data_IF_230001514293
#
_entry.id   IF_230001514293
#
_cell.length_a   1.000
_cell.length_b   1.000
_cell.length_c   1.000
_cell.angle_alpha   90.00
_cell.angle_beta   90.00
_cell.angle_gamma   90.00
#
_symmetry.space_group_name_H-M   'P 1'
#
loop_
_entity.id
_entity.type
_entity.pdbx_description
1 polymer ?
#
# COMPACT_ATOMS: atom_id res chain seq x y z
N UNK A 1 21.56 -67.31 8.97
CA UNK A 1 21.62 -66.35 7.69
C UNK A 1 21.24 -64.70 8.33
N UNK A 2 22.28 -63.79 8.93
CA UNK A 2 21.84 -62.82 9.40
C UNK A 2 22.15 -61.28 8.07
N UNK A 3 21.16 -60.56 8.11
CA UNK A 3 20.70 -59.26 6.99
C UNK A 3 21.29 -58.39 8.10
N UNK A 4 22.40 -57.36 7.24
CA UNK A 4 22.81 -56.03 7.27
C UNK A 4 22.26 -55.33 7.84
N UNK A 5 21.79 -54.26 9.00
CA UNK A 5 20.59 -53.29 8.81
C UNK A 5 21.41 -51.84 7.96
N UNK A 6 20.84 -51.26 7.09
CA UNK A 6 20.98 -50.33 6.36
C UNK A 6 20.54 -48.78 6.88
N UNK A 7 21.09 -47.97 7.57
CA UNK A 7 20.75 -46.36 7.93
C UNK A 7 20.35 -45.76 6.73
N UNK A 8 19.43 -45.19 6.82
CA UNK A 8 19.38 -43.96 6.20
C UNK A 8 19.16 -43.05 6.49
N UNK A 9 20.90 -42.32 6.09
CA UNK A 9 21.63 -41.20 6.86
C UNK A 9 21.97 -40.50 5.64
N UNK A 10 21.93 -40.61 4.25
CA UNK A 10 22.13 -39.87 3.15
C UNK A 10 21.31 -39.03 2.17
N UNK A 11 20.26 -39.26 2.24
CA UNK A 11 19.36 -38.45 1.11
C UNK A 11 18.52 -36.87 1.37
N UNK A 12 19.10 -36.13 2.13
CA UNK A 12 18.76 -34.72 2.84
C UNK A 12 19.49 -33.94 2.22
N UNK A 13 20.91 -34.11 1.81
CA UNK A 13 21.76 -33.17 1.40
C UNK A 13 21.70 -32.45 0.16
N UNK A 14 20.82 -32.92 -0.91
CA UNK A 14 20.28 -32.55 -2.38
C UNK A 14 19.91 -31.95 -2.75
N UNK A 15 18.48 -31.48 -1.81
CA UNK A 15 17.19 -31.03 -1.55
C UNK A 15 17.62 -29.39 -1.68
N UNK A 16 18.69 -28.93 -0.97
CA UNK A 16 19.22 -27.59 -0.03
C UNK A 16 20.10 -26.64 -1.17
N UNK A 17 20.44 -26.99 -2.70
CA UNK A 17 20.99 -26.47 -3.59
C UNK A 17 19.95 -26.01 -4.39
N UNK A 18 18.43 -25.88 -4.61
CA UNK A 18 17.82 -25.61 -6.11
C UNK A 18 17.24 -24.13 -5.52
N UNK A 19 17.17 -23.70 -4.21
CA UNK A 19 15.86 -22.65 -3.97
C UNK A 19 17.02 -21.40 -3.91
N UNK A 20 18.27 -20.48 -4.45
CA UNK A 20 18.80 -19.67 -4.87
C UNK A 20 19.20 -18.86 -6.32
N UNK A 21 18.14 -19.73 -7.42
CA UNK A 21 18.60 -18.79 -8.63
C UNK A 21 17.59 -18.00 -9.30
N UNK A 22 16.50 -17.67 -8.11
CA UNK A 22 15.53 -17.17 -8.70
C UNK A 22 14.89 -15.72 -8.57
N UNK A 23 15.99 -15.37 -8.17
CA UNK A 23 16.33 -13.62 -8.30
C UNK A 23 16.49 -12.96 -9.00
N UNK A 24 16.78 -13.34 -10.21
CA UNK A 24 17.72 -12.39 -11.25
C UNK A 24 16.80 -12.21 -12.73
N UNK A 25 15.75 -13.04 -12.89
CA UNK A 25 14.59 -13.07 -14.09
C UNK A 25 13.81 -11.80 -14.07
N UNK A 26 13.45 -11.14 -13.02
CA UNK A 26 12.65 -10.46 -13.10
C UNK A 26 12.95 -9.14 -14.21
N UNK A 27 14.24 -8.14 -14.01
CA UNK A 27 14.83 -7.03 -14.92
C UNK A 27 14.83 -7.91 -16.25
N UNK A 28 15.20 -8.56 -16.56
CA UNK A 28 14.93 -9.07 -18.02
C UNK A 28 13.75 -8.91 -18.53
N UNK A 29 12.62 -9.59 -18.01
CA UNK A 29 11.24 -9.82 -18.65
C UNK A 29 10.99 -8.19 -18.69
N UNK A 30 10.91 -7.54 -17.62
CA UNK A 30 10.77 -6.13 -17.95
C UNK A 30 11.21 -5.11 -19.01
N UNK A 31 12.18 -5.22 -19.77
CA UNK A 31 12.83 -4.17 -20.26
C UNK A 31 12.50 -5.06 -21.63
N UNK A 32 12.07 -6.84 -22.17
CA UNK A 32 11.14 -7.42 -23.02
C UNK A 32 9.62 -7.06 -22.94
N UNK A 33 9.15 -6.90 -21.66
CA UNK A 33 7.75 -5.86 -21.80
C UNK A 33 7.58 -4.69 -22.48
N UNK A 34 8.69 -3.58 -21.47
CA UNK A 34 8.71 -2.30 -22.22
C UNK A 34 9.30 -2.31 -23.49
N UNK A 35 10.22 -3.29 -24.48
CA UNK A 35 10.07 -3.05 -25.81
C UNK A 35 8.46 -2.97 -27.04
N UNK A 36 7.94 -4.53 -25.97
CA UNK A 36 6.83 -4.93 -26.33
C UNK A 36 5.56 -3.90 -26.55
N UNK A 37 5.51 -2.67 -25.15
CA UNK A 37 4.65 -1.95 -24.98
C UNK A 37 5.15 -0.64 -26.15
N UNK A 38 6.20 -0.49 -26.33
CA UNK A 38 6.39 0.84 -27.21
C UNK A 38 6.39 0.56 -28.78
N UNK A 39 6.24 -0.88 -28.95
CA UNK A 39 5.92 -1.60 -30.36
C UNK A 39 4.97 -1.19 -30.95
N UNK A 40 3.97 -1.18 -29.55
CA UNK A 40 2.56 -0.74 -29.96
C UNK A 40 2.10 0.35 -30.23
N UNK A 41 2.96 1.29 -30.04
CA UNK A 41 2.53 2.47 -30.20
C UNK A 41 3.06 2.98 -31.88
N UNK A 42 2.45 3.31 -33.04
CA UNK A 42 3.41 3.62 -34.00
C UNK A 42 3.27 5.12 -34.57
N UNK A 43 3.17 5.65 -33.40
CA UNK A 43 3.67 7.52 -33.34
C UNK A 43 5.28 7.76 -32.97
N UNK A 44 5.55 6.02 -32.33
CA UNK A 44 7.08 6.02 -31.51
C UNK A 44 8.07 4.86 -32.61
N UNK A 45 9.15 5.36 -32.52
CA UNK A 45 10.32 4.88 -33.34
C UNK A 45 11.18 4.44 -32.24
N UNK A 46 11.54 3.31 -32.02
CA UNK A 46 12.73 2.81 -30.75
C UNK A 46 13.98 3.30 -31.59
N UNK A 47 14.61 3.98 -31.00
CA UNK A 47 16.23 4.16 -31.86
C UNK A 47 17.01 3.19 -30.67
N UNK A 48 17.01 3.04 -29.10
CA UNK A 48 18.35 2.56 -28.65
C UNK A 48 17.68 1.89 -27.07
N UNK A 49 18.46 1.17 -26.87
CA UNK A 49 17.96 0.37 -25.41
C UNK A 49 18.80 0.20 -24.66
N UNK A 50 19.27 1.07 -23.32
CA UNK A 50 20.22 0.63 -22.44
C UNK A 50 19.82 -0.32 -21.52
N UNK A 51 20.02 -1.82 -21.85
CA UNK A 51 19.59 -2.70 -20.75
C UNK A 51 19.74 -2.50 -19.43
N UNK A 52 21.02 -1.83 -19.18
CA UNK A 52 21.80 -2.09 -17.90
C UNK A 52 21.03 -0.70 -17.18
N UNK A 53 20.81 0.43 -17.33
CA UNK A 53 20.02 1.53 -16.87
C UNK A 53 18.28 1.78 -16.93
N UNK A 54 18.11 0.97 -18.01
CA UNK A 54 16.74 0.83 -18.19
C UNK A 54 16.07 2.10 -19.46
N UNK A 55 16.75 2.48 -19.65
CA UNK A 55 16.60 3.92 -20.67
C UNK A 55 16.53 3.06 -21.68
N UNK A 56 14.72 3.51 -22.24
CA UNK A 56 14.82 4.13 -23.57
C UNK A 56 14.52 5.03 -24.64
N UNK A 57 15.49 5.32 -25.72
CA UNK A 57 15.72 6.68 -26.90
C UNK A 57 14.52 6.72 -27.73
N UNK A 58 13.66 6.99 -27.74
CA UNK A 58 12.45 6.93 -28.21
C UNK A 58 12.39 8.19 -29.64
N UNK A 59 11.72 8.27 -30.47
CA UNK A 59 11.76 9.19 -31.83
C UNK A 59 10.58 9.11 -31.94
N UNK A 60 9.56 10.50 -31.80
CA UNK A 60 8.30 10.57 -32.43
C UNK A 60 8.51 10.72 -33.93
N UNK A 61 7.14 10.01 -34.44
CA UNK A 61 7.58 9.70 -36.03
C UNK A 61 6.87 11.40 -36.82
N UNK A 62 5.73 11.79 -35.79
CA UNK A 62 5.45 13.01 -36.85
C UNK A 62 6.56 14.35 -36.51
N UNK A 63 6.84 14.33 -35.40
CA UNK A 63 8.05 15.36 -35.42
C UNK A 63 9.19 15.08 -35.32
N UNK A 64 9.59 14.20 -35.01
CA UNK A 64 11.44 13.77 -35.72
C UNK A 64 11.77 13.87 -33.94
N UNK A 65 11.72 14.14 -33.07
CA UNK A 65 11.92 14.56 -31.54
C UNK A 65 12.25 13.43 -31.20
N UNK A 66 13.77 13.22 -30.65
CA UNK A 66 14.14 11.80 -30.21
C UNK A 66 14.00 12.45 -28.14
N UNK A 67 13.79 11.51 -27.60
CA UNK A 67 13.52 11.86 -26.39
C UNK A 67 13.93 10.53 -25.78
N UNK A 68 14.66 10.42 -24.31
CA UNK A 68 15.04 8.87 -22.83
C UNK A 68 13.84 9.12 -22.23
N UNK A 69 13.52 7.84 -22.45
CA UNK A 69 12.33 7.62 -21.47
C UNK A 69 12.65 6.26 -20.41
N UNK A 70 12.82 6.76 -18.99
CA UNK A 70 13.56 5.53 -18.25
C UNK A 70 12.20 4.20 -18.20
N UNK A 71 12.54 3.13 -17.81
CA UNK A 71 11.81 2.08 -17.71
C UNK A 71 10.06 2.23 -16.87
N UNK A 72 10.62 2.58 -15.72
CA UNK A 72 9.47 3.39 -14.57
C UNK A 72 8.53 4.40 -15.54
N UNK A 73 8.89 5.28 -16.31
CA UNK A 73 7.98 5.85 -17.22
C UNK A 73 6.97 5.19 -18.14
N UNK A 74 7.41 3.98 -18.31
CA UNK A 74 6.61 3.44 -19.21
C UNK A 74 5.42 2.97 -18.94
N UNK A 75 4.34 3.31 -19.45
CA UNK A 75 2.91 2.80 -18.50
C UNK A 75 2.36 2.53 -19.88
N UNK A 76 1.96 1.09 -19.79
CA UNK A 76 0.84 0.59 -20.60
C UNK A 76 0.03 0.24 -20.69
N UNK A 77 -1.10 0.63 -20.90
CA UNK A 77 -2.67 0.34 -20.92
C UNK A 77 -2.78 -1.21 -21.25
N UNK A 78 -3.62 -2.31 -20.42
CA UNK A 78 -3.70 -3.53 -20.99
C UNK A 78 -4.07 -3.63 -22.42
N UNK A 79 -3.76 -4.10 -23.34
CA UNK A 79 -4.56 -4.54 -24.82
C UNK A 79 -5.83 -4.88 -24.54
N UNK A 80 -7.01 -3.71 -24.31
CA UNK A 80 -8.40 -4.33 -24.70
C UNK A 80 -9.02 -3.22 -23.62
N UNK A 81 -8.89 -2.33 -23.12
CA UNK A 81 -9.05 -1.10 -22.47
C UNK A 81 -9.16 0.38 -23.32
N UNK A 82 -8.16 0.32 -24.92
CA UNK A 82 -8.42 1.52 -25.29
C UNK A 82 -9.41 2.35 -25.74
N UNK A 83 -10.20 2.81 -25.85
CA UNK A 83 -10.80 3.80 -26.33
C UNK A 83 -11.84 3.68 -25.87
N UNK A 84 -12.76 4.10 -24.73
CA UNK A 84 -13.61 5.34 -24.29
C UNK A 84 -13.21 6.46 -24.60
N UNK A 85 -13.68 7.27 -25.48
CA UNK A 85 -13.66 8.30 -25.93
C UNK A 85 -13.25 9.40 -24.76
N UNK A 86 -12.48 9.76 -24.63
CA UNK A 86 -12.24 10.99 -24.01
C UNK A 86 -13.42 12.20 -24.77
N UNK A 87 -14.14 12.62 -23.83
CA UNK A 87 -14.30 14.03 -24.46
C UNK A 87 -13.60 14.72 -24.31
N UNK A 88 -13.85 15.57 -25.79
CA UNK A 88 -12.66 17.02 -26.12
C UNK A 88 -12.78 17.73 -24.44
N UNK A 89 -11.77 18.54 -23.89
CA UNK A 89 -11.94 19.70 -23.20
C UNK A 89 -12.38 20.72 -23.57
N UNK A 90 -13.58 20.93 -23.41
CA UNK A 90 -13.83 22.46 -23.96
C UNK A 90 -12.82 23.67 -23.65
N UNK A 91 -12.57 24.50 -24.23
CA UNK A 91 -11.58 25.30 -24.15
C UNK A 91 -11.84 26.82 -23.03
N UNK A 92 -11.25 26.38 -21.82
CA UNK A 92 -11.62 27.76 -21.24
C UNK A 92 -11.07 29.04 -21.59
N UNK A 93 -11.88 29.81 -21.52
CA UNK A 93 -11.17 31.15 -22.26
C UNK A 93 -10.55 31.94 -20.98
N UNK A 94 -9.20 32.34 -21.79
CA UNK A 94 -8.42 33.69 -21.31
C UNK A 94 -8.47 34.14 -20.50
N UNK A 95 -7.99 34.24 -19.17
CA UNK A 95 -7.92 35.09 -18.43
C UNK A 95 -6.44 35.96 -17.97
N UNK A 96 -6.87 37.30 -18.28
CA UNK A 96 -5.45 38.17 -18.25
C UNK A 96 -4.51 37.91 -17.20
N UNK A 97 -2.88 38.07 -17.98
CA UNK A 97 -1.81 38.16 -16.76
C UNK A 97 -2.48 39.95 -15.81
N UNK A 98 -2.65 39.22 -14.62
CA UNK A 98 -1.90 40.77 -13.29
C UNK A 98 -0.67 40.58 -13.32
N UNK A 99 0.43 41.67 -13.99
CA UNK A 99 1.60 42.06 -13.50
C UNK A 99 1.40 42.57 -11.99
N UNK A 100 2.75 41.76 -11.29
CA UNK A 100 2.85 42.12 -9.59
C UNK A 100 3.85 41.79 -9.60
N UNK A 101 5.15 43.24 -9.66
CA UNK A 101 6.22 43.13 -8.86
C UNK A 101 7.33 41.67 -8.57
N UNK A 102 8.29 42.17 -8.80
CA UNK A 102 9.51 41.64 -8.69
C UNK A 102 10.15 42.05 -7.14
N UNK A 103 10.21 41.18 -6.15
CA UNK A 103 11.40 41.51 -4.93
C UNK A 103 11.98 40.51 -5.17
N UNK A 104 13.52 40.78 -5.51
CA UNK A 104 14.70 40.37 -5.47
C UNK A 104 14.85 40.05 -3.91
N UNK A 105 15.13 38.99 -3.38
CA UNK A 105 15.99 38.71 -2.62
C UNK A 105 17.51 38.65 -2.06
N UNK A 106 18.20 39.37 -1.71
CA UNK A 106 19.70 39.29 -1.33
C UNK A 106 20.71 37.70 -0.99
N UNK A 107 21.26 37.80 -1.45
CA UNK A 107 22.05 36.75 -0.73
C UNK A 107 22.96 37.27 0.15
N UNK A 108 22.60 37.16 1.25
CA UNK A 108 23.70 37.96 2.70
C UNK A 108 24.01 36.54 3.31
N UNK A 109 25.43 36.03 3.71
CA UNK A 109 26.59 35.21 4.14
C UNK A 109 26.24 35.44 5.48
N UNK A 110 26.07 34.05 6.22
CA UNK A 110 26.32 33.78 7.48
C UNK A 110 27.01 31.66 6.92
N UNK A 111 28.55 32.22 7.24
CA UNK A 111 29.26 30.59 7.49
C UNK A 111 29.05 30.37 8.78
N UNK A 112 28.40 29.31 9.07
CA UNK A 112 28.70 28.96 10.71
C UNK A 112 29.34 27.69 10.28
N UNK A 113 31.06 28.23 10.99
CA UNK A 113 31.89 27.01 11.20
C UNK A 113 31.40 26.19 12.83
N UNK A 114 30.37 25.06 12.64
CA UNK A 114 30.39 24.32 14.16
C UNK A 114 31.32 23.24 14.14
N UNK A 115 32.41 23.38 15.24
CA UNK A 115 33.22 22.53 15.66
C UNK A 115 32.61 20.97 15.82
N UNK A 116 33.43 19.73 15.55
CA UNK A 116 32.63 18.41 16.32
C UNK A 116 32.85 18.26 17.56
N UNK A 117 31.46 17.78 18.22
CA UNK A 117 31.93 17.03 19.10
C UNK A 117 32.46 15.31 19.38
N UNK A 118 33.27 15.64 20.37
CA UNK A 118 34.00 14.69 20.36
C UNK A 118 33.11 12.72 20.97
N UNK A 119 34.01 11.57 20.62
CA UNK A 119 33.99 10.06 21.52
C UNK A 119 33.09 10.59 22.55
N UNK A 120 31.89 10.07 22.76
CA UNK A 120 31.40 8.34 24.20
C UNK A 120 31.54 7.66 23.65
N UNK A 121 32.19 6.14 23.88
CA UNK A 121 32.45 5.67 24.63
C UNK A 121 31.16 4.74 24.65
N UNK A 122 31.74 3.44 24.38
CA UNK A 122 31.06 2.04 24.79
C UNK A 122 29.52 1.82 25.57
N UNK A 123 29.04 1.06 25.22
CA UNK A 123 27.87 0.27 26.16
C UNK A 123 28.07 -1.33 25.15
N UNK A 124 27.96 -1.67 26.42
CA UNK A 124 28.12 -3.22 26.54
C UNK A 124 26.81 -3.90 26.06
N UNK A 125 26.91 -5.40 25.85
CA UNK A 125 25.35 -6.08 25.58
C UNK A 125 24.90 -6.72 26.77
N UNK A 126 24.03 -6.13 27.15
CA UNK A 126 23.65 -6.76 28.37
C UNK A 126 22.31 -7.64 28.03
N UNK A 127 22.66 -8.87 27.80
CA UNK A 127 21.75 -10.27 28.20
C UNK A 127 20.28 -9.99 28.51
N UNK A 128 19.04 -10.45 27.92
CA UNK A 128 18.22 -10.82 28.07
C UNK A 128 17.17 -11.73 27.21
N UNK A 129 17.00 -13.09 27.76
CA UNK A 129 16.50 -14.46 27.55
C UNK A 129 15.84 -14.15 28.15
N UNK A 130 14.27 -14.03 27.16
CA UNK A 130 12.69 -14.23 28.13
C UNK A 130 11.37 -14.72 26.94
N UNK A 131 12.11 -15.86 26.65
CA UNK A 131 10.52 -16.63 25.91
C UNK A 131 9.35 -16.55 26.99
N UNK A 132 8.52 -15.68 26.70
CA UNK A 132 6.87 -16.04 27.25
C UNK A 132 5.78 -15.94 25.75
N UNK A 133 5.18 -17.59 26.06
CA UNK A 133 4.63 -18.29 25.49
C UNK A 133 3.18 -17.95 26.16
N UNK A 134 2.59 -17.23 24.89
CA UNK A 134 1.02 -16.60 25.34
C UNK A 134 0.25 -17.64 24.16
N UNK A 135 0.42 -18.80 24.53
CA UNK A 135 -1.00 -19.33 24.05
C UNK A 135 -2.60 -18.86 24.01
N UNK A 136 -3.27 -18.03 23.56
CA UNK A 136 -4.56 -17.67 23.27
C UNK A 136 -5.00 -18.25 22.49
N UNK A 137 -6.04 -19.33 23.97
CA UNK A 137 -7.28 -20.31 23.01
C UNK A 137 -8.45 -19.40 22.53
N UNK A 138 -8.37 -19.67 21.10
CA UNK A 138 -9.74 -19.22 20.16
C UNK A 138 -10.25 -20.63 20.21
N UNK A 139 -11.71 -20.59 20.79
CA UNK A 139 -12.35 -21.84 20.11
C UNK A 139 -12.60 -21.48 19.02
N UNK A 140 -12.07 -22.12 17.86
CA UNK A 140 -12.48 -22.04 16.32
C UNK A 140 -11.93 -23.81 16.55
N UNK A 141 -12.73 -24.72 15.87
CA UNK A 141 -12.69 -26.51 15.46
C UNK A 141 -11.89 -26.14 14.56
N UNK A 142 -10.92 -26.41 14.02
CA UNK A 142 -9.76 -26.88 13.20
C UNK A 142 -10.30 -28.11 12.57
N UNK A 143 -10.71 -27.97 11.32
CA UNK A 143 -11.04 -28.98 10.36
C UNK A 143 -9.67 -29.82 9.82
N UNK A 144 -8.90 -29.04 9.73
CA UNK A 144 -7.55 -29.98 9.65
C UNK A 144 -6.31 -29.26 9.28
N UNK A 145 -5.50 -29.51 9.99
CA UNK A 145 -4.12 -28.98 10.50
C UNK A 145 -3.03 -29.57 9.36
N UNK A 146 -2.25 -29.19 8.47
CA UNK A 146 -0.96 -29.98 8.00
C UNK A 146 0.28 -29.01 7.63
N UNK A 147 1.69 -29.63 7.05
CA UNK A 147 3.11 -28.41 7.20
C UNK A 147 2.44 -27.42 6.11
N UNK A 148 2.08 -26.39 6.53
CA UNK A 148 2.26 -25.00 5.55
C UNK A 148 1.01 -24.54 5.62
N UNK A 149 -0.20 -24.87 6.11
CA UNK A 149 -1.55 -24.00 5.89
C UNK A 149 -2.41 -24.77 6.79
N UNK A 150 -3.42 -23.60 7.50
CA UNK A 150 -4.27 -23.80 8.00
C UNK A 150 -5.41 -23.63 7.08
N UNK A 151 -6.97 -24.55 7.91
CA UNK A 151 -7.82 -23.36 6.90
C UNK A 151 -9.42 -23.96 8.18
N UNK A 152 -9.25 -22.40 8.55
CA UNK A 152 -10.40 -22.12 9.03
C UNK A 152 -11.99 -21.76 8.51
N UNK A 153 -12.77 -22.48 8.83
CA UNK A 153 -14.36 -22.18 8.69
C UNK A 153 -14.71 -21.15 9.83
N UNK A 154 -15.37 -19.76 9.06
CA UNK A 154 -15.86 -19.19 9.85
C UNK A 154 -17.30 -19.70 9.59
N UNK A 155 -17.92 -20.35 11.15
CA UNK A 155 -19.62 -20.19 11.19
C UNK A 155 -20.51 -19.10 10.73
N UNK A 156 -21.05 -19.12 9.45
CA UNK A 156 -22.05 -18.39 8.95
C UNK A 156 -23.04 -18.49 10.11
N UNK A 157 -23.16 -18.10 11.55
CA UNK A 157 -24.24 -17.77 11.89
C UNK A 157 -25.67 -16.99 11.47
N UNK A 158 -26.49 -18.15 10.60
CA UNK A 158 -27.62 -17.82 10.46
C UNK A 158 -28.55 -17.07 11.62
N UNK A 159 -28.73 -15.52 11.73
CA UNK A 159 -28.98 -14.58 12.29
C UNK A 159 -30.49 -14.27 11.79
N UNK A 160 -30.91 -15.22 12.49
CA UNK A 160 -32.59 -15.23 12.42
C UNK A 160 -33.26 -14.00 12.61
N UNK A 161 -33.63 -12.87 11.68
CA UNK A 161 -34.53 -11.70 11.82
C UNK A 161 -36.03 -12.15 12.94
N UNK A 162 -35.52 -11.60 13.94
CA UNK A 162 -36.51 -11.64 15.17
C UNK A 162 -37.86 -11.16 14.58
N UNK A 163 -39.35 -11.34 14.29
CA UNK A 163 -40.00 -10.32 14.27
C UNK A 163 -40.37 -9.17 15.29
N UNK A 164 -40.52 -8.32 15.48
CA UNK A 164 -41.16 -7.08 15.98
C UNK A 164 -42.50 -6.66 15.02
N UNK A 165 -43.63 -5.91 15.58
CA UNK A 165 -45.24 -5.74 15.02
C UNK A 165 -45.38 -4.89 14.23
N UNK A 166 -46.54 -4.53 13.43
CA UNK A 166 -46.53 -3.52 12.78
C UNK A 166 -47.34 -1.73 13.66
N UNK A 167 -47.03 -0.99 12.72
CA UNK A 167 -48.21 0.25 13.21
C UNK A 167 -47.29 1.52 13.71
N UNK A 168 -46.75 2.93 12.75
CA UNK A 168 -47.34 3.76 13.17
C UNK A 168 -47.21 4.22 11.55
N UNK A 169 -47.92 4.53 10.85
CA UNK A 169 -48.51 5.18 9.78
C UNK A 169 -47.92 6.68 10.04
N UNK A 170 -46.99 7.72 9.07
CA UNK A 170 -47.23 8.70 9.29
C UNK A 170 -46.21 9.24 8.02
N UNK A 171 -47.10 9.26 6.75
CA UNK A 171 -46.33 9.55 5.68
C UNK A 171 -45.77 10.54 5.51
N UNK A 172 -44.56 10.45 5.25
CA UNK A 172 -43.41 11.64 4.72
C UNK A 172 -42.70 10.68 3.13
N UNK A 173 -43.63 10.95 2.44
CA UNK A 173 -43.14 10.28 0.80
C UNK A 173 -41.68 10.97 0.69
N UNK A 174 -40.37 10.66 1.34
CA UNK A 174 -38.92 10.72 1.18
C UNK A 174 -38.86 9.93 0.05
N UNK A 175 -38.07 10.37 -1.16
CA UNK A 175 -37.70 9.37 -2.35
C UNK A 175 -36.96 8.51 -1.36
N UNK A 176 -37.33 7.06 -1.20
CA UNK A 176 -35.86 6.48 -0.79
C UNK A 176 -35.05 5.88 -2.06
N UNK A 177 -34.34 6.87 -2.34
CA UNK A 177 -33.00 6.10 -2.81
C UNK A 177 -32.20 4.88 -1.90
N UNK A 178 -32.78 3.81 -2.76
CA UNK A 178 -31.96 2.79 -2.52
C UNK A 178 -30.69 2.54 -2.29
N UNK A 179 -30.35 2.27 -0.89
CA UNK A 179 -29.23 2.45 -0.41
C UNK A 179 -28.41 1.25 -1.03
N UNK A 180 -27.76 1.08 -2.65
CA UNK A 180 -26.99 0.01 -2.60
C UNK A 180 -26.07 -0.54 -1.81
N UNK A 181 -26.06 -1.62 -1.55
CA UNK A 181 -25.62 -2.15 -0.40
C UNK A 181 -23.76 -2.27 -0.66
N UNK A 182 -23.38 -1.40 0.26
CA UNK A 182 -22.18 -1.60 -0.25
C UNK A 182 -21.29 -2.70 0.10
N UNK A 183 -20.68 -3.43 -0.86
CA UNK A 183 -19.58 -4.44 -0.75
C UNK A 183 -18.89 -4.75 0.24
N UNK A 184 -19.05 -5.64 1.21
CA UNK A 184 -18.26 -5.75 2.59
C UNK A 184 -16.99 -6.70 1.97
N UNK A 185 -16.00 -6.33 2.08
CA UNK A 185 -14.49 -7.14 1.89
C UNK A 185 -14.32 -8.07 3.56
N UNK A 186 -14.28 -8.94 3.04
CA UNK A 186 -13.59 -9.97 4.28
C UNK A 186 -12.22 -10.08 4.49
N UNK A 187 -11.39 -9.78 3.21
CA UNK A 187 -9.98 -9.61 3.38
C UNK A 187 -9.11 -8.04 3.23
N UNK A 188 -8.34 -7.74 4.17
CA UNK A 188 -7.76 -6.56 4.93
C UNK A 188 -6.55 -6.12 2.92
N UNK A 189 -6.91 -5.27 2.36
CA UNK A 189 -6.43 -4.59 1.70
C UNK A 189 -4.56 -4.77 2.37
N UNK A 190 -3.50 -5.24 1.48
CA UNK A 190 -2.30 -5.52 1.63
C UNK A 190 -1.57 -4.45 0.84
N UNK A 191 -0.72 -3.79 1.02
CA UNK A 191 1.06 -3.46 0.52
C UNK A 191 1.73 -3.66 1.36
N UNK A 192 2.73 -4.32 0.42
CA UNK A 192 3.92 -4.46 0.98
C UNK A 192 5.07 -4.35 0.09
N UNK A 193 6.21 -4.33 0.60
CA UNK A 193 7.98 -4.00 0.03
C UNK A 193 7.43 -2.78 -0.67
N UNK A 194 8.47 -2.48 -1.06
CA UNK A 194 8.90 -0.92 -1.98
C UNK A 194 7.95 -0.84 -3.16
N UNK A 195 6.56 -0.70 -2.72
CA UNK A 195 5.66 -0.57 -4.12
C UNK A 195 5.06 0.34 -3.56
N UNK A 196 4.58 1.29 -4.81
CA UNK A 196 3.85 2.30 -4.64
C UNK A 196 2.19 2.18 -4.43
N UNK A 197 1.14 2.13 -3.77
CA UNK A 197 -0.12 2.08 -3.50
C UNK A 197 -1.31 3.22 -3.43
N UNK A 198 -2.19 3.34 -4.62
CA UNK A 198 -2.79 4.53 -4.20
C UNK A 198 -4.34 4.11 -4.09
N UNK A 199 -5.54 4.61 -3.26
CA UNK A 199 -6.70 4.44 -2.73
C UNK A 199 -7.15 5.69 -2.86
N UNK A 200 -7.96 5.91 -3.96
CA UNK A 200 -8.89 7.24 -3.91
C UNK A 200 -10.29 7.09 -4.33
N UNK A 201 -10.96 7.98 -3.55
CA UNK A 201 -12.48 8.02 -3.46
C UNK A 201 -13.45 6.01 -3.01
N UNK A 202 -12.80 5.95 -2.38
CA UNK A 202 -13.39 4.51 -1.72
C UNK A 202 -14.08 4.39 -0.74
N UNK A 203 -14.83 2.81 -0.15
CA UNK A 203 -15.81 3.04 0.69
C UNK A 203 -15.19 1.55 1.16
N UNK A 204 -14.08 1.64 2.26
CA UNK A 204 -13.53 0.09 2.38
C UNK A 204 -13.87 -0.43 3.59
N UNK A 205 -15.08 -1.58 3.88
CA UNK A 205 -15.68 -2.02 4.86
C UNK A 205 -15.02 -3.14 4.86
N UNK A 206 -14.27 -3.60 6.43
CA UNK A 206 -13.82 -5.07 6.65
C UNK A 206 -14.50 -5.19 8.52
N UNK A 207 -14.43 -7.13 8.53
CA UNK A 207 -14.77 -7.16 9.70
C UNK A 207 -13.63 -7.07 10.78
N UNK A 208 -11.95 -7.54 10.09
CA UNK A 208 -11.52 -7.31 11.10
C UNK A 208 -10.62 -6.65 10.48
N UNK A 209 -9.38 -6.59 10.51
CA UNK A 209 -8.02 -5.76 9.67
C UNK A 209 -8.77 -4.38 8.40
N UNK A 210 -8.80 -3.51 8.05
CA UNK A 210 -8.87 -3.08 6.87
C UNK A 210 -8.05 -2.83 5.62
N UNK A 211 -6.78 -2.20 6.37
CA UNK A 211 -5.74 -2.05 5.22
C UNK A 211 -4.55 -2.56 6.60
N UNK A 212 -3.56 -2.87 5.94
CA UNK A 212 -2.46 -3.12 5.89
C UNK A 212 -0.88 -2.71 4.74
N UNK A 213 -0.24 -2.01 5.80
CA UNK A 213 0.81 -1.18 4.83
C UNK A 213 2.40 -2.04 5.68
N UNK A 214 3.20 -2.67 4.84
CA UNK A 214 4.86 -3.37 5.36
C UNK A 214 5.51 -3.27 4.48
N UNK A 215 7.04 -3.24 4.48
CA UNK A 215 7.99 -3.35 4.22
C UNK A 215 8.41 -2.43 3.66
N UNK A 216 8.65 -1.46 3.64
CA UNK A 216 8.27 -0.08 2.60
C UNK A 216 8.05 0.34 1.65
N UNK A 217 6.30 -0.40 2.01
CA UNK A 217 5.73 0.24 1.10
C UNK A 217 5.11 2.12 1.36
N UNK A 218 5.23 2.88 0.19
CA UNK A 218 4.72 3.85 0.05
C UNK A 218 3.21 3.56 -0.26
N UNK A 219 1.93 4.32 0.32
CA UNK A 219 0.65 4.12 0.49
C UNK A 219 -0.26 5.44 0.67
N UNK A 220 -1.11 5.74 -0.72
CA UNK A 220 -1.87 6.83 -1.02
C UNK A 220 -3.17 6.67 -0.44
N UNK A 221 -3.68 7.54 0.89
CA UNK A 221 -5.59 7.12 1.10
C UNK A 221 -5.64 8.68 0.76
N UNK A 222 -6.92 8.59 -0.20
CA UNK A 222 -7.43 10.07 -0.73
C UNK A 222 -8.89 9.84 -0.46
N UNK A 223 -9.52 11.15 -0.47
CA UNK A 223 -11.09 10.96 -0.07
C UNK A 223 -12.16 9.56 0.39
N UNK A 224 -11.32 9.11 1.33
CA UNK A 224 -11.79 7.52 1.54
C UNK A 224 -12.38 7.48 2.88
N UNK A 225 -13.12 6.04 2.47
CA UNK A 225 -13.84 5.97 4.38
C UNK A 225 -13.82 4.78 4.54
N UNK A 226 -13.10 4.44 5.29
CA UNK A 226 -12.33 3.12 6.05
C UNK A 226 -13.02 3.22 7.10
N UNK A 227 -13.77 1.67 7.15
CA UNK A 227 -14.50 1.11 8.74
C UNK A 227 -14.18 -0.29 8.80
N UNK A 228 -13.50 -0.32 9.76
CA UNK A 228 -12.88 -2.13 10.15
C UNK A 228 -13.60 -2.30 11.84
N UNK A 229 -14.35 -3.65 12.06
CA UNK A 229 -13.93 -4.16 13.71
C UNK A 229 -13.09 -4.18 14.18
N UNK A 230 -11.89 -4.41 13.19
CA UNK A 230 -10.53 -4.70 14.25
C UNK A 230 -9.38 -3.39 14.45
N UNK A 231 -8.45 -3.74 13.08
CA UNK A 231 -7.52 -2.19 13.33
C UNK A 231 -8.03 -1.49 11.94
N UNK A 232 -8.53 -0.35 11.86
CA UNK A 232 -8.65 0.17 11.23
C UNK A 232 -7.12 0.16 9.70
N UNK A 233 -6.53 0.82 10.13
CA UNK A 233 -4.98 0.79 9.54
C UNK A 233 -3.86 0.73 10.03
N UNK A 234 -3.26 -1.02 9.55
CA UNK A 234 -1.39 -0.99 10.71
C UNK A 234 -0.86 -1.06 9.16
N UNK A 235 -0.03 -0.14 9.97
CA UNK A 235 1.53 0.40 9.13
C UNK A 235 2.59 0.03 10.05
N UNK A 236 3.50 -0.57 9.22
CA UNK A 236 4.95 -1.19 9.90
C UNK A 236 6.01 -1.01 8.83
N UNK A 237 7.23 -0.43 9.15
CA UNK A 237 8.14 -0.01 8.48
C UNK A 237 7.79 0.73 6.40
N UNK A 238 6.46 1.36 6.99
CA UNK A 238 6.45 2.05 5.74
C UNK A 238 5.72 3.16 5.78
N UNK A 239 5.75 3.77 4.52
CA UNK A 239 5.09 5.48 4.78
C UNK A 239 3.66 5.65 4.17
N UNK A 240 2.76 6.42 4.92
CA UNK A 240 1.11 6.10 4.51
C UNK A 240 0.99 7.74 4.69
N UNK A 241 0.36 8.02 3.31
CA UNK A 241 -0.27 9.85 3.77
C UNK A 241 -1.64 9.33 3.32
N UNK A 242 -2.66 10.21 4.19
CA UNK A 242 -3.86 10.02 4.20
C UNK A 242 -3.91 11.73 4.05
N UNK A 243 -5.47 11.69 2.90
CA UNK A 243 -6.10 13.15 2.94
C UNK A 243 -7.22 13.16 2.94
N UNK A 244 -7.77 13.98 3.37
CA UNK A 244 -9.23 14.12 3.43
C UNK A 244 -10.37 12.74 3.19
N UNK A 245 -9.78 12.29 4.44
CA UNK A 245 -10.38 10.73 4.76
C UNK A 245 -10.79 10.40 6.23
N UNK A 246 -11.93 9.49 6.29
CA UNK A 246 -12.44 9.02 7.37
C UNK A 246 -12.35 7.49 7.86
N UNK A 247 -11.72 7.62 8.87
CA UNK A 247 -10.80 6.31 9.32
C UNK A 247 -11.28 5.69 10.67
N UNK A 248 -12.28 5.03 10.68
CA UNK A 248 -13.00 3.98 11.77
C UNK A 248 -12.61 2.99 12.13
N UNK A 249 -11.84 2.41 12.82
CA UNK A 249 -11.65 0.78 13.56
C UNK A 249 -12.09 0.98 15.18
N UNK A 250 -12.37 0.09 15.11
CA UNK A 250 -13.26 -0.86 16.54
C UNK A 250 -12.08 -1.01 17.62
N UNK A 251 -10.82 -1.28 17.33
CA UNK A 251 -10.33 -1.92 17.97
C UNK A 251 -9.21 -0.47 18.32
N UNK A 252 -8.75 0.17 17.30
CA UNK A 252 -7.72 1.26 16.78
C UNK A 252 -8.29 1.90 14.98
N UNK A 253 -8.17 3.10 15.10
CA UNK A 253 -8.17 4.24 13.77
C UNK A 253 -6.92 3.91 13.24
N UNK A 254 -6.19 3.77 13.88
CA UNK A 254 -4.25 3.34 13.27
C UNK A 254 -3.61 2.40 14.39
N UNK A 255 -2.37 1.88 13.93
CA UNK A 255 -1.48 1.61 14.19
C UNK A 255 -0.36 1.58 13.40
N UNK A 256 0.54 2.20 14.14
CA UNK A 256 1.96 2.39 13.31
C UNK A 256 3.18 1.97 14.50
N UNK A 257 3.98 0.99 13.85
CA UNK A 257 4.91 0.65 14.45
C UNK A 257 6.74 0.10 13.79
N UNK A 258 7.34 0.36 14.01
CA UNK A 258 8.74 -0.06 13.40
C UNK A 258 9.31 1.32 13.13
N UNK A 259 9.62 1.71 11.59
CA UNK A 259 9.72 2.73 10.93
C UNK A 259 9.05 3.58 10.22
N UNK A 260 7.67 3.25 10.80
CA UNK A 260 6.57 3.79 9.99
C UNK A 260 6.55 5.32 10.06
N UNK A 261 6.09 6.16 9.18
CA UNK A 261 5.81 7.27 9.25
C UNK A 261 4.11 7.58 8.12
N UNK A 262 3.76 7.95 9.23
CA UNK A 262 2.30 8.37 8.82
C UNK A 262 1.40 9.91 8.80
N UNK A 263 1.44 10.27 7.30
CA UNK A 263 1.31 11.53 7.70
C UNK A 263 -0.28 12.35 7.37
N UNK A 264 -0.77 12.98 8.00
CA UNK A 264 -2.34 13.04 7.74
C UNK A 264 -2.86 14.41 7.76
N UNK A 265 -3.75 14.77 6.71
CA UNK A 265 -4.09 16.01 6.32
C UNK A 265 -5.68 15.92 6.39
N UNK A 266 -6.48 16.44 6.65
CA UNK A 266 -7.98 16.45 6.82
C UNK A 266 -8.57 15.74 7.11
N UNK A 267 -8.01 14.73 7.75
CA UNK A 267 -8.41 13.13 8.10
C UNK A 267 -9.20 13.01 9.43
N UNK A 268 -10.19 12.65 9.35
CA UNK A 268 -11.05 12.19 11.02
C UNK A 268 -10.45 10.28 11.38
N UNK A 269 -10.14 10.60 12.45
CA UNK A 269 -9.92 9.75 12.87
C UNK A 269 -11.13 9.55 14.08
N UNK A 270 -11.83 8.31 14.40
CA UNK A 270 -12.21 7.43 14.67
C UNK A 270 -11.85 6.31 15.52
N UNK A 271 -11.59 6.47 16.83
CA UNK A 271 -11.13 5.38 17.36
C UNK A 271 -9.42 5.52 17.96
N UNK A 272 -8.86 4.84 18.78
CA UNK A 272 -7.75 5.02 19.20
C UNK A 272 -6.46 4.85 18.41
N UNK A 273 -5.77 5.93 18.13
CA UNK A 273 -4.79 5.56 17.22
C UNK A 273 -3.31 5.23 18.22
N UNK A 274 -2.31 4.25 17.47
CA UNK A 274 -1.71 3.72 18.66
C UNK A 274 -0.14 3.84 17.53
N UNK A 275 0.91 4.50 18.45
CA UNK A 275 2.16 4.20 18.04
C UNK A 275 3.59 3.72 18.67
N UNK A 276 4.09 2.71 18.32
CA UNK A 276 5.03 1.71 18.84
C UNK A 276 6.40 2.37 18.07
N UNK A 277 7.56 1.65 18.46
CA UNK A 277 8.90 1.89 18.34
C UNK A 277 9.04 3.42 18.16
N UNK A 278 9.74 3.42 16.79
CA UNK A 278 10.46 4.77 16.48
C UNK A 278 9.45 5.66 15.27
N UNK A 279 7.91 4.74 15.26
CA UNK A 279 7.03 5.16 14.38
C UNK A 279 6.59 6.96 14.47
N UNK A 280 5.94 7.19 13.58
CA UNK A 280 5.63 8.73 13.44
C UNK A 280 4.37 8.92 12.64
N UNK A 281 3.75 9.42 13.59
CA UNK A 281 2.20 10.25 12.90
C UNK A 281 2.03 11.81 12.78
N UNK A 282 2.21 12.39 11.82
CA UNK A 282 2.63 13.50 11.85
C UNK A 282 1.06 14.39 10.98
N UNK A 283 0.66 15.07 11.64
CA UNK A 283 -0.69 16.05 11.23
C UNK A 283 -0.14 17.53 10.18
N UNK A 284 -0.55 17.05 9.37
CA UNK A 284 0.14 18.62 8.34
C UNK A 284 -1.17 19.51 8.15
N UNK A 285 -2.51 19.54 8.95
CA UNK A 285 -2.97 20.41 9.09
C UNK A 285 -4.76 19.80 9.24
N UNK A 286 -5.29 19.92 10.00
CA UNK A 286 -7.28 19.68 9.81
C UNK A 286 -7.18 18.23 10.07
N UNK A 287 -6.79 17.77 10.28
CA UNK A 287 -6.83 16.52 10.96
C UNK A 287 -7.72 16.44 12.68
N UNK A 288 -8.95 15.50 12.71
CA UNK A 288 -9.27 15.31 13.96
C UNK A 288 -9.58 14.11 14.65
N UNK A 289 -9.00 14.01 16.03
CA UNK A 289 -8.83 12.55 16.29
C UNK A 289 -10.03 12.41 17.50
N UNK A 290 -10.51 11.03 17.57
CA UNK A 290 -12.40 11.04 18.17
C UNK A 290 -12.27 9.72 18.99
#
# INVERSE_FOLDING_TARGET
>A
MRHPAIAPAACALVMLTIALSSCSSRGADEIEWARAALARNPALELIAVDTKTGIFTIKEVGSGTVRTVAIQDIVAAPAGMAARTEAAPTPLTDQAPAVGDSATPDPDLASTDVAPPADNAASEPVSEDQAAALATSGTGKTLMSGPGYSISRADKTTQRPSAAPPESENGNAGIAVASASVPVRAEPIICQGQRFMRIDGQTISSAGNAIVAEDGCDLHITNTRVRAGGVAITVRNARVHLTNSTVVGQAASIEASGSAEVYSTRTTFEGISRRFDEAAITDLGGTTFR
#
